data_IF_894441164131
#
_entry.id   IF_894441164131
#
_cell.length_a   1.000
_cell.length_b   1.000
_cell.length_c   1.000
_cell.angle_alpha   90.00
_cell.angle_beta   90.00
_cell.angle_gamma   90.00
#
_symmetry.space_group_name_H-M   'P 1'
#
loop_
_entity.id
_entity.type
_entity.pdbx_description
1 polymer ?
#
# COMPACT_ATOMS: atom_id res chain seq x y z
N UNK A 1 6.20 19.78 9.30
CA UNK A 1 5.12 18.76 9.36
C UNK A 1 4.83 18.29 7.84
N UNK A 2 4.16 17.01 7.72
CA UNK A 2 3.91 16.34 6.04
C UNK A 2 2.85 16.52 5.63
N UNK A 3 2.68 16.55 4.15
CA UNK A 3 1.65 17.14 3.84
C UNK A 3 0.67 15.45 3.35
N UNK A 4 0.30 15.63 3.53
CA UNK A 4 -1.59 14.25 3.72
C UNK A 4 -2.90 14.77 2.67
N UNK A 5 -2.52 14.90 1.51
CA UNK A 5 -3.52 14.97 0.71
C UNK A 5 -4.53 14.01 1.00
N UNK A 6 -6.29 14.38 0.99
CA UNK A 6 -7.06 13.56 1.45
C UNK A 6 -8.24 14.43 0.15
N UNK A 7 -8.75 13.32 -0.61
CA UNK A 7 -9.78 13.94 -1.82
C UNK A 7 -11.08 12.75 -1.92
N UNK A 8 -12.00 13.41 -2.49
CA UNK A 8 -13.53 12.54 -2.45
C UNK A 8 -13.88 13.10 -3.87
N UNK A 9 -13.87 11.94 -4.75
CA UNK A 9 -14.54 12.02 -5.94
C UNK A 9 -15.03 10.12 -6.31
N UNK A 10 -15.96 10.43 -6.58
CA UNK A 10 -16.70 9.16 -7.45
C UNK A 10 -16.07 8.49 -9.01
N UNK A 11 -15.56 9.71 -9.27
CA UNK A 11 -14.61 9.74 -10.54
C UNK A 11 -13.07 9.38 -9.89
N UNK A 12 -12.82 8.39 -10.04
CA UNK A 12 -11.53 8.12 -9.15
C UNK A 12 -10.36 8.73 -9.93
N UNK A 13 -10.84 8.77 -11.55
CA UNK A 13 -9.27 9.18 -11.89
C UNK A 13 -8.93 10.98 -11.56
N UNK A 14 -10.58 11.54 -10.91
CA UNK A 14 -9.99 12.99 -10.78
C UNK A 14 -9.87 12.94 -9.36
N UNK A 15 -10.57 11.87 -8.48
CA UNK A 15 -10.03 12.17 -7.29
C UNK A 15 -8.41 11.61 -7.17
N UNK A 16 -7.76 11.33 -7.64
CA UNK A 16 -6.27 10.55 -7.69
C UNK A 16 -5.41 11.62 -8.42
N UNK A 17 -5.87 12.42 -9.65
CA UNK A 17 -5.59 13.69 -9.67
C UNK A 17 -5.52 14.92 -9.11
N UNK A 18 -6.49 14.86 -8.44
CA UNK A 18 -6.79 15.95 -7.13
C UNK A 18 -5.41 15.92 -5.77
N UNK A 19 -5.54 14.97 -5.37
CA UNK A 19 -4.59 14.39 -4.94
C UNK A 19 -3.24 14.46 -4.78
N UNK A 20 -3.05 13.90 -5.98
CA UNK A 20 -1.33 13.94 -6.35
C UNK A 20 -0.62 15.29 -6.63
N UNK A 21 -1.88 16.55 -7.20
CA UNK A 21 -1.49 17.69 -7.40
C UNK A 21 -1.31 18.92 -6.23
N UNK A 22 -1.46 18.33 -5.33
CA UNK A 22 -1.29 18.66 -4.11
C UNK A 22 0.67 18.02 -3.19
N UNK A 23 0.95 17.47 -4.47
CA UNK A 23 2.22 16.76 -4.22
C UNK A 23 3.76 17.19 -5.03
N UNK A 24 4.52 17.06 -4.62
CA UNK A 24 6.11 17.14 -5.27
C UNK A 24 6.09 16.06 -6.34
N UNK A 25 4.95 15.55 -7.16
CA UNK A 25 4.68 14.25 -7.79
C UNK A 25 6.20 14.39 -9.17
N UNK A 26 6.20 15.44 -9.78
CA UNK A 26 7.24 15.55 -10.71
C UNK A 26 8.69 15.60 -10.98
N UNK A 27 9.26 16.01 -8.88
CA UNK A 27 10.60 15.81 -8.37
C UNK A 27 10.96 14.16 -8.10
N UNK A 28 9.81 13.19 -8.02
CA UNK A 28 9.98 11.83 -7.65
C UNK A 28 9.40 10.95 -9.33
N UNK A 29 9.34 11.47 -9.65
CA UNK A 29 8.92 10.74 -11.37
C UNK A 29 9.52 11.37 -12.56
N UNK A 30 10.35 12.40 -12.68
CA UNK A 30 10.74 13.05 -14.20
C UNK A 30 12.23 12.46 -14.15
N UNK A 31 12.48 11.61 -15.33
CA UNK A 31 13.83 11.39 -15.50
C UNK A 31 13.78 10.22 -14.79
N UNK A 32 13.31 8.94 -13.67
CA UNK A 32 13.43 8.54 -13.01
C UNK A 32 13.04 6.82 -13.54
N UNK A 33 13.31 5.94 -12.87
CA UNK A 33 12.96 5.16 -12.74
C UNK A 33 11.70 4.33 -11.98
N UNK A 34 10.72 4.49 -12.10
CA UNK A 34 9.28 4.22 -11.22
C UNK A 34 8.95 3.45 -11.32
N UNK A 35 8.97 2.71 -10.06
CA UNK A 35 7.61 1.34 -9.70
C UNK A 35 6.25 1.76 -8.92
N UNK A 36 5.57 1.23 -9.96
CA UNK A 36 4.44 1.60 -9.14
C UNK A 36 3.76 -0.09 -8.54
N UNK A 37 3.39 -0.13 -7.76
CA UNK A 37 3.24 -1.67 -6.77
C UNK A 37 1.63 -1.37 -6.26
N UNK A 38 1.02 -2.13 -7.37
CA UNK A 38 -0.71 -2.36 -6.86
C UNK A 38 -1.29 -3.18 -5.93
N UNK A 39 -2.36 -2.78 -5.16
CA UNK A 39 -2.57 -4.19 -4.02
C UNK A 39 -3.14 -5.61 -5.02
N UNK A 40 -2.65 -6.78 -5.03
CA UNK A 40 -2.88 -7.95 -5.89
C UNK A 40 -2.82 -9.44 -5.33
N UNK A 41 -3.17 -9.33 -3.99
CA UNK A 41 -3.03 -10.44 -3.09
C UNK A 41 -3.26 -11.74 -3.75
N UNK A 42 -5.07 -11.35 -3.89
CA UNK A 42 -5.44 -12.51 -4.70
C UNK A 42 -6.67 -12.10 -5.52
N UNK A 43 -7.34 -12.92 -6.46
CA UNK A 43 -8.67 -11.89 -7.45
C UNK A 43 -8.83 -13.49 -7.84
N UNK A 44 -10.39 -13.46 -7.89
CA UNK A 44 -11.35 -14.67 -8.60
C UNK A 44 -12.10 -13.73 -9.88
N UNK A 45 -12.66 -14.48 -10.65
CA UNK A 45 -13.76 -13.84 -11.91
C UNK A 45 -14.72 -13.09 -10.65
N UNK A 46 -15.40 -13.76 -9.91
CA UNK A 46 -16.78 -13.26 -8.71
C UNK A 46 -15.97 -12.52 -7.68
N UNK A 47 -14.91 -12.29 -7.69
CA UNK A 47 -14.44 -11.27 -6.46
C UNK A 47 -13.24 -10.84 -6.77
N UNK A 48 -13.22 -9.58 -6.93
CA UNK A 48 -12.38 -8.44 -7.29
C UNK A 48 -12.23 -7.26 -6.76
N UNK A 49 -12.59 -7.69 -5.41
CA UNK A 49 -12.53 -6.14 -4.47
C UNK A 49 -11.73 -6.25 -3.32
N UNK A 50 -11.05 -7.31 -3.75
CA UNK A 50 -10.06 -7.08 -2.44
C UNK A 50 -8.35 -6.85 -3.61
N UNK A 51 -8.14 -5.80 -4.69
CA UNK A 51 -7.24 -5.55 -4.96
C UNK A 51 -7.58 -4.72 -5.72
N UNK A 52 -6.22 -3.92 -6.59
CA UNK A 52 -6.29 -2.36 -6.81
C UNK A 52 -7.58 -2.55 -8.41
N UNK A 53 -7.77 -1.61 -8.66
CA UNK A 53 -8.84 -1.48 -9.76
C UNK A 53 -8.01 -1.35 -10.70
N UNK A 54 -8.82 -1.56 -11.93
CA UNK A 54 -8.22 -1.29 -13.65
C UNK A 54 -8.16 0.35 -13.51
N UNK A 55 -9.14 0.86 -13.56
CA UNK A 55 -9.53 2.44 -13.76
C UNK A 55 -8.43 3.19 -12.55
N UNK A 56 -8.03 2.56 -11.27
CA UNK A 56 -7.77 3.27 -10.87
C UNK A 56 -5.89 3.27 -10.58
N UNK A 57 -5.58 1.87 -11.41
CA UNK A 57 -4.21 1.56 -11.96
C UNK A 57 -3.97 2.34 -13.22
N UNK A 58 -5.22 2.88 -14.04
CA UNK A 58 -4.89 3.52 -15.32
C UNK A 58 -4.60 5.35 -15.09
N UNK A 59 -5.26 5.07 -13.69
CA UNK A 59 -5.44 6.82 -13.87
C UNK A 59 -4.02 7.39 -13.10
N UNK A 60 -3.97 6.30 -12.14
CA UNK A 60 -1.80 6.58 -11.46
C UNK A 60 -1.33 6.61 -12.96
N UNK A 61 -0.98 5.66 -13.26
CA UNK A 61 -0.15 5.72 -14.89
C UNK A 61 -0.12 6.70 -15.72
N UNK A 62 -1.71 7.50 -16.07
CA UNK A 62 -1.45 7.91 -16.75
C UNK A 62 -0.95 10.01 -16.43
N UNK A 63 -1.39 9.84 -15.21
CA UNK A 63 -0.76 10.96 -13.75
C UNK A 63 0.14 10.89 -14.23
N UNK A 64 1.55 10.09 -13.90
CA UNK A 64 2.64 9.98 -13.72
C UNK A 64 3.65 10.38 -14.74
N UNK A 65 3.00 9.44 -16.21
CA UNK A 65 3.65 10.13 -17.76
C UNK A 65 3.51 11.54 -17.69
N UNK A 66 2.76 12.38 -17.47
CA UNK A 66 3.11 13.67 -17.45
C UNK A 66 4.26 14.44 -17.15
N UNK A 67 4.97 13.30 -16.51
CA UNK A 67 5.73 14.00 -15.73
C UNK A 67 7.79 13.63 -16.47
N UNK A 68 7.33 12.39 -17.14
CA UNK A 68 8.56 11.90 -18.17
C UNK A 68 9.18 10.92 -17.69
N UNK A 69 8.76 9.86 -17.06
CA UNK A 69 9.93 8.96 -16.14
C UNK A 69 10.40 8.40 -17.21
N UNK A 70 11.34 8.17 -16.82
CA UNK A 70 12.54 6.76 -17.83
C UNK A 70 12.08 5.90 -17.94
N UNK A 71 11.53 4.83 -17.12
CA UNK A 71 11.08 3.89 -16.89
C UNK A 71 9.84 3.53 -16.11
N UNK A 72 8.33 3.20 -16.73
CA UNK A 72 7.32 3.08 -16.09
C UNK A 72 6.96 1.64 -15.85
N UNK A 73 7.34 1.04 -14.22
CA UNK A 73 7.30 -0.37 -14.40
C UNK A 73 5.95 -0.28 -13.30
N UNK A 74 4.87 -1.37 -13.44
CA UNK A 74 3.85 -1.65 -12.37
C UNK A 74 5.09 -3.26 -12.17
N UNK A 75 5.01 -3.50 -10.68
CA UNK A 75 5.19 -4.16 -10.18
C UNK A 75 4.53 -5.19 -8.95
N UNK A 76 4.70 -6.26 -8.87
CA UNK A 76 3.86 -7.23 -8.32
C UNK A 76 4.49 -8.58 -7.91
N UNK A 77 3.69 -8.95 -7.10
CA UNK A 77 4.69 -10.40 -6.02
C UNK A 77 3.50 -10.59 -5.39
N UNK A 78 2.16 -11.44 -5.64
CA UNK A 78 1.35 -11.99 -5.39
C UNK A 78 1.61 -13.15 -4.20
N UNK A 79 1.26 -13.33 -3.05
CA UNK A 79 1.18 -13.89 -2.14
C UNK A 79 0.69 -15.28 -1.87
N UNK A 80 -0.61 -15.12 -2.60
CA UNK A 80 -1.36 -16.76 -2.20
C UNK A 80 -1.07 -17.46 -3.83
N UNK A 81 -1.23 -16.85 -5.15
CA UNK A 81 -0.77 -17.33 -6.18
C UNK A 81 -0.28 -16.98 -7.19
N UNK A 82 -0.08 -17.18 -8.16
CA UNK A 82 0.68 -16.48 -9.24
C UNK A 82 0.69 -15.07 -9.96
N UNK A 83 1.41 -14.24 -9.93
CA UNK A 83 1.09 -12.64 -9.88
C UNK A 83 0.33 -12.22 -10.86
N UNK A 84 0.88 -13.09 -12.37
CA UNK A 84 0.88 -13.27 -13.46
C UNK A 84 -0.75 -13.52 -13.99
N UNK A 85 -1.53 -14.58 -12.72
CA UNK A 85 -2.97 -14.86 -12.76
C UNK A 85 -3.45 -13.67 -12.68
N UNK A 86 -3.52 -13.23 -10.79
CA UNK A 86 -3.83 -12.14 -10.56
C UNK A 86 -4.18 -10.60 -11.12
N UNK A 87 -3.21 -10.54 -11.80
CA UNK A 87 -3.00 -9.03 -12.95
C UNK A 87 -3.93 -9.38 -14.04
N UNK A 88 -3.92 -10.59 -14.46
CA UNK A 88 -5.03 -11.00 -16.02
C UNK A 88 -6.77 -10.83 -15.33
N UNK A 89 -6.63 -11.86 -14.11
CA UNK A 89 -8.01 -11.92 -13.29
C UNK A 89 -8.56 -10.22 -13.10
N UNK A 90 -7.83 -9.44 -12.25
CA UNK A 90 -8.10 -8.05 -11.97
C UNK A 90 -8.07 -7.57 -13.36
N UNK A 91 -7.91 -7.63 -14.89
CA UNK A 91 -7.65 -6.59 -15.55
C UNK A 91 -6.99 -5.88 -15.57
N UNK A 92 -5.92 -6.25 -14.49
CA UNK A 92 -4.43 -4.86 -14.73
C UNK A 92 -3.44 -5.27 -15.35
N UNK A 93 -3.44 -6.19 -16.10
CA UNK A 93 -2.36 -6.78 -17.97
C UNK A 93 -3.05 -5.77 -18.52
N UNK A 94 -4.15 -5.72 -18.95
CA UNK A 94 -4.73 -4.25 -20.29
C UNK A 94 -4.21 -3.61 -20.07
N UNK A 95 -4.62 -2.86 -18.64
CA UNK A 95 -3.75 -1.61 -17.95
C UNK A 95 -2.14 -1.44 -18.53
N UNK A 96 -2.22 -2.08 -18.00
CA UNK A 96 -0.08 -2.14 -18.35
C UNK A 96 0.08 -2.02 -19.56
N UNK A 97 -0.41 -3.33 -20.38
CA UNK A 97 -0.17 -3.15 -21.77
C UNK A 97 -0.53 -1.53 -22.91
N UNK A 98 -1.99 -1.44 -22.54
CA UNK A 98 -2.76 -0.24 -22.76
C UNK A 98 -1.79 1.38 -22.85
N UNK A 99 -1.71 1.30 -21.56
CA UNK A 99 -0.62 2.54 -21.00
C UNK A 99 0.88 2.53 -21.16
N UNK A 100 1.68 1.08 -21.77
CA UNK A 100 2.82 1.17 -22.72
C UNK A 100 3.64 1.19 -20.96
N UNK A 101 3.28 1.09 -19.47
CA UNK A 101 4.07 0.49 -18.45
C UNK A 101 4.55 -0.84 -18.94
N UNK A 102 5.65 -1.45 -18.65
CA UNK A 102 6.45 -2.39 -18.37
C UNK A 102 6.14 -3.17 -16.79
N UNK A 103 5.48 -4.34 -17.16
CA UNK A 103 5.21 -5.59 -16.45
C UNK A 103 6.31 -5.83 -15.84
N UNK A 104 6.40 -6.43 -14.30
CA UNK A 104 7.62 -7.10 -13.76
C UNK A 104 6.97 -7.84 -12.81
N UNK A 105 7.23 -9.42 -12.69
CA UNK A 105 6.78 -9.96 -11.46
C UNK A 105 8.39 -10.74 -10.55
N UNK A 106 7.87 -9.71 -9.69
CA UNK A 106 9.67 -9.63 -8.80
C UNK A 106 9.48 -11.22 -7.76
N UNK A 107 8.21 -11.88 -7.92
CA UNK A 107 8.56 -13.19 -6.89
C UNK A 107 9.44 -14.46 -7.70
N UNK A 108 9.85 -13.70 -8.83
CA UNK A 108 10.95 -14.92 -9.74
C UNK A 108 11.98 -14.45 -9.42
N UNK A 109 13.02 -15.76 -9.85
CA UNK A 109 14.31 -15.43 -9.74
C UNK A 109 15.18 -14.53 -10.62
N UNK A 110 16.36 -13.69 -10.47
CA UNK A 110 17.37 -14.11 -9.31
C UNK A 110 16.63 -13.78 -8.06
N UNK A 111 16.95 -13.97 -6.95
CA UNK A 111 17.11 -13.51 -5.35
C UNK A 111 18.22 -13.26 -5.03
N UNK A 112 18.27 -12.23 -4.15
CA UNK A 112 19.54 -12.01 -3.18
C UNK A 112 18.49 -12.25 -1.22
N UNK A 113 19.87 -12.15 -0.30
CA UNK A 113 19.36 -12.06 0.58
C UNK A 113 19.03 -10.31 0.76
N UNK A 114 18.39 -10.26 1.97
CA UNK A 114 18.07 -8.43 2.11
C UNK A 114 18.29 -8.66 3.73
N UNK A 115 18.99 -7.60 4.77
CA UNK A 115 19.13 -7.60 5.75
C UNK A 115 18.17 -6.75 6.02
N UNK A 116 17.65 -7.26 7.41
CA UNK A 116 16.08 -6.34 7.90
C UNK A 116 16.46 -5.71 9.50
N UNK A 117 16.25 -4.34 9.93
CA UNK A 117 16.21 -3.90 11.23
C UNK A 117 14.80 -3.69 11.73
N UNK A 118 14.80 -4.67 12.67
CA UNK A 118 13.49 -4.46 13.65
C UNK A 118 14.00 -3.18 14.99
N UNK A 119 12.72 -2.77 15.33
CA UNK A 119 12.50 -1.84 16.55
C UNK A 119 13.57 -2.80 18.05
N UNK A 120 14.31 -2.44 18.42
CA UNK A 120 14.50 -2.84 19.45
C UNK A 120 13.37 -3.77 20.68
N UNK A 121 12.24 -3.10 20.72
CA UNK A 121 11.30 -3.86 21.49
C UNK A 121 10.72 -4.75 21.29
N UNK A 122 11.22 -5.23 19.72
CA UNK A 122 10.52 -6.22 18.39
C UNK A 122 11.96 -7.52 18.06
N UNK A 123 13.00 -7.00 18.54
CA UNK A 123 14.17 -8.12 18.04
C UNK A 123 13.81 -8.83 19.30
N UNK A 124 12.66 -9.83 19.89
CA UNK A 124 12.78 -10.15 20.84
C UNK A 124 13.23 -11.80 21.08
N UNK A 125 12.56 -12.58 20.07
CA UNK A 125 12.71 -14.00 19.75
C UNK A 125 12.83 -14.18 18.53
N UNK A 126 13.99 -14.28 17.90
CA UNK A 126 14.27 -14.67 16.43
C UNK A 126 13.55 -13.94 15.27
N UNK A 127 12.96 -13.05 15.12
CA UNK A 127 12.35 -12.55 13.79
C UNK A 127 13.20 -12.64 12.56
N UNK A 128 13.12 -12.78 11.73
CA UNK A 128 13.72 -13.04 10.43
C UNK A 128 14.73 -12.22 10.07
N UNK A 129 16.05 -12.03 10.52
CA UNK A 129 17.41 -11.01 10.19
C UNK A 129 17.68 -10.86 8.60
N UNK A 130 16.99 -11.61 7.95
CA UNK A 130 16.98 -11.09 6.53
C UNK A 130 15.91 -11.77 5.50
N UNK A 131 15.37 -11.31 4.50
CA UNK A 131 14.26 -11.59 3.39
C UNK A 131 15.16 -12.14 1.99
N UNK A 132 14.59 -12.57 1.36
CA UNK A 132 14.88 -12.98 -0.35
C UNK A 132 13.85 -12.40 -0.50
N UNK A 133 14.26 -11.65 -2.02
CA UNK A 133 13.62 -10.80 -2.89
C UNK A 133 14.40 -10.90 -4.19
N UNK A 134 13.52 -10.49 -4.90
CA UNK A 134 14.11 -10.31 -6.38
C UNK A 134 15.18 -9.06 -6.41
N UNK A 135 16.93 -8.79 -6.61
CA UNK A 135 17.26 -7.72 -6.93
C UNK A 135 16.55 -6.38 -7.56
N UNK A 136 15.80 -6.96 -8.70
CA UNK A 136 15.55 -5.46 -9.54
C UNK A 136 14.75 -4.40 -8.50
N UNK A 137 14.00 -5.04 -7.23
CA UNK A 137 13.35 -3.99 -6.45
C UNK A 137 14.28 -3.14 -5.82
N UNK A 138 15.48 -3.73 -5.55
CA UNK A 138 16.64 -2.63 -4.89
C UNK A 138 17.13 -1.63 -6.47
N UNK A 139 16.51 -1.56 -7.44
CA UNK A 139 17.00 -0.69 -8.12
C UNK A 139 15.93 0.33 -8.84
N UNK A 140 15.13 0.60 -8.34
CA UNK A 140 14.12 1.41 -7.99
C UNK A 140 14.64 2.75 -7.81
N UNK A 141 14.50 3.84 -8.52
CA UNK A 141 14.94 5.02 -8.05
C UNK A 141 13.69 5.96 -7.64
N UNK A 142 12.09 5.51 -7.99
CA UNK A 142 11.07 5.66 -6.66
C UNK A 142 10.18 4.60 -6.75
N UNK A 143 9.73 4.28 -5.71
CA UNK A 143 8.48 3.39 -5.27
C UNK A 143 7.33 4.01 -5.07
N UNK A 144 6.19 3.56 -5.80
CA UNK A 144 5.41 4.22 -5.59
C UNK A 144 4.27 2.61 -4.96
N UNK A 145 3.40 3.12 -3.78
CA UNK A 145 2.84 2.00 -3.38
C UNK A 145 1.19 2.23 -3.62
N UNK A 146 0.73 1.80 -4.50
CA UNK A 146 -0.73 1.92 -4.82
C UNK A 146 -1.74 0.61 -4.11
N UNK A 147 -1.82 1.33 -2.59
CA UNK A 147 -2.70 0.56 -1.65
C UNK A 147 -4.79 0.64 -1.52
N UNK A 148 -5.01 -0.65 -1.35
CA UNK A 148 -6.40 -0.28 -1.08
C UNK A 148 -6.58 0.42 0.41
N UNK A 149 -7.69 0.62 0.52
CA UNK A 149 -7.90 1.53 1.73
C UNK A 149 -9.20 0.22 2.97
N UNK A 150 -8.18 -1.22 3.47
CA UNK A 150 -8.67 -2.20 3.78
C UNK A 150 -8.51 -2.63 5.27
N UNK A 151 -9.63 -3.40 5.89
CA UNK A 151 -9.34 -3.96 7.35
C UNK A 151 -8.62 -5.12 6.78
N UNK A 152 -7.38 -5.97 8.05
CA UNK A 152 -6.89 -7.24 7.79
C UNK A 152 -6.86 -8.06 9.12
N UNK A 153 -6.99 -9.03 8.99
CA UNK A 153 -7.27 -10.02 10.57
C UNK A 153 -6.17 -10.17 11.13
N UNK A 154 -5.14 -10.00 10.63
CA UNK A 154 -4.11 -10.76 11.02
C UNK A 154 -3.09 -8.91 11.59
N UNK A 155 -3.54 -7.99 10.53
CA UNK A 155 -2.13 -7.13 10.35
C UNK A 155 -2.79 -5.17 10.57
N UNK A 156 -4.35 -5.84 11.40
CA UNK A 156 -5.20 -4.48 11.88
C UNK A 156 -5.89 -4.34 10.43
N UNK A 157 -4.83 -3.47 10.13
CA UNK A 157 -5.35 -2.70 7.98
C UNK A 157 -4.25 -3.42 7.19
N UNK A 158 -4.52 -3.21 6.14
CA UNK A 158 -3.89 -3.43 4.81
C UNK A 158 -3.97 -1.95 4.33
N UNK A 159 -2.69 -0.89 4.18
CA UNK A 159 -2.29 0.11 3.78
C UNK A 159 -0.95 0.00 2.74
N UNK A 160 -0.18 1.44 2.29
CA UNK A 160 1.18 1.45 2.01
C UNK A 160 1.89 0.72 2.67
N UNK A 161 2.34 0.66 3.92
CA UNK A 161 3.36 -0.26 4.25
C UNK A 161 3.32 -2.04 3.77
N UNK A 162 2.37 -2.77 4.25
CA UNK A 162 2.04 -3.70 4.25
C UNK A 162 1.68 -4.41 2.88
N UNK A 163 1.56 -3.30 2.02
CA UNK A 163 1.56 -3.46 0.72
C UNK A 163 2.69 -3.85 -0.14
N UNK A 164 3.56 -3.12 0.33
CA UNK A 164 5.24 -3.27 0.04
C UNK A 164 5.70 -4.47 0.75
N UNK A 165 5.27 -4.44 2.06
CA UNK A 165 6.26 -5.42 2.87
C UNK A 165 6.19 -7.10 2.86
N UNK A 166 4.21 -6.76 2.23
CA UNK A 166 4.23 -8.39 2.05
C UNK A 166 4.17 -9.09 0.40
N UNK A 167 4.31 -8.23 -0.07
CA UNK A 167 4.87 -8.43 -1.37
C UNK A 167 6.26 -8.71 -1.92
N UNK A 168 6.79 -8.21 -1.46
CA UNK A 168 8.99 -8.27 -1.63
C UNK A 168 9.38 -9.45 -1.19
N UNK A 169 8.56 -10.52 -0.37
CA UNK A 169 9.60 -11.79 -0.22
C UNK A 169 9.30 -12.66 -1.22
N UNK A 170 10.18 -13.12 -2.08
CA UNK A 170 9.59 -13.87 -3.19
C UNK A 170 9.09 -15.08 -3.08
N UNK A 171 7.82 -14.74 -3.44
CA UNK A 171 6.99 -16.30 -3.71
C UNK A 171 7.40 -17.57 -3.96
N UNK A 172 8.33 -17.39 -5.19
CA UNK A 172 9.28 -18.49 -5.74
C UNK A 172 10.34 -18.81 -4.78
N UNK A 173 10.63 -18.30 -3.86
CA UNK A 173 11.65 -18.83 -2.69
C UNK A 173 11.35 -19.60 -2.09
N UNK A 174 9.95 -19.08 -1.32
CA UNK A 174 9.23 -19.39 -0.29
C UNK A 174 7.96 -20.27 -0.17
N UNK A 175 7.66 -20.32 -1.88
CA UNK A 175 6.49 -20.90 -1.45
C UNK A 175 5.44 -20.47 -2.11
N UNK A 176 3.93 -21.09 -2.47
CA UNK A 176 2.81 -20.47 -2.38
C UNK A 176 1.39 -21.36 -1.56
N UNK A 177 0.58 -20.97 -0.70
CA UNK A 177 0.65 -19.56 -0.39
C UNK A 177 1.82 -19.20 0.60
N UNK A 178 2.22 -17.78 0.37
CA UNK A 178 3.94 -17.89 0.99
C UNK A 178 4.20 -17.98 2.51
N UNK A 179 2.38 -17.90 2.92
CA UNK A 179 3.01 -18.38 4.79
C UNK A 179 2.74 -20.05 4.73
N UNK A 180 2.79 -21.06 3.76
CA UNK A 180 3.13 -22.67 3.75
C UNK A 180 4.18 -22.95 4.74
N UNK A 181 3.85 -24.25 5.33
CA UNK A 181 4.86 -24.73 6.77
C UNK A 181 6.41 -24.53 6.54
N UNK A 182 6.92 -24.87 5.40
CA UNK A 182 7.90 -25.07 5.06
C UNK A 182 8.77 -23.55 5.65
N UNK A 183 8.40 -22.25 5.67
CA UNK A 183 8.73 -21.23 6.42
C UNK A 183 8.07 -20.44 7.31
N UNK A 184 7.17 -21.22 7.83
CA UNK A 184 6.09 -19.89 8.68
C UNK A 184 6.75 -19.79 9.69
N UNK A 185 7.36 -20.52 10.00
CA UNK A 185 8.18 -19.83 11.67
C UNK A 185 9.06 -18.45 11.54
N UNK A 186 9.03 -17.82 10.34
CA UNK A 186 9.76 -16.48 9.98
C UNK A 186 9.15 -15.43 9.99
N UNK A 187 8.67 -14.82 9.31
CA UNK A 187 8.30 -13.28 9.26
C UNK A 187 6.46 -13.25 9.47
N UNK A 188 5.63 -14.15 9.15
CA UNK A 188 4.40 -14.63 9.44
C UNK A 188 3.86 -14.22 11.20
N UNK A 189 5.09 -15.18 12.14
CA UNK A 189 5.00 -15.59 13.40
C UNK A 189 4.81 -14.10 14.09
N UNK A 190 5.35 -12.78 13.60
CA UNK A 190 5.00 -11.55 13.95
C UNK A 190 5.15 -9.94 12.82
N UNK A 191 3.95 -10.70 12.32
CA UNK A 191 3.38 -10.16 10.98
C UNK A 191 3.76 -7.92 10.96
N UNK A 192 3.97 -7.90 11.86
CA UNK A 192 3.58 -6.16 12.65
C UNK A 192 5.06 -5.81 12.73
N UNK A 193 5.90 -6.28 13.29
CA UNK A 193 7.07 -6.15 13.32
C UNK A 193 8.13 -5.97 11.91
N UNK A 194 7.66 -7.11 11.42
CA UNK A 194 8.08 -7.94 10.16
C UNK A 194 7.62 -6.18 9.18
N UNK A 195 6.38 -6.23 8.64
CA UNK A 195 5.92 -4.65 8.04
C UNK A 195 7.05 -3.60 8.16
N UNK A 196 7.13 -3.32 9.39
CA UNK A 196 7.60 -2.51 9.87
C UNK A 196 9.35 -2.41 9.93
N UNK A 197 10.37 -3.55 9.60
CA UNK A 197 11.35 -3.50 9.29
C UNK A 197 11.24 -3.56 7.73
N UNK A 198 10.24 -3.74 7.26
CA UNK A 198 10.47 -3.89 5.71
C UNK A 198 10.15 -2.63 4.96
N UNK A 199 9.51 -1.48 5.56
CA UNK A 199 9.09 -0.46 5.55
C UNK A 199 10.54 0.77 5.54
N UNK A 200 10.76 0.41 6.46
CA UNK A 200 12.67 1.24 7.20
C UNK A 200 13.57 0.15 6.28
N UNK A 201 13.63 -0.72 5.26
CA UNK A 201 14.77 -1.49 4.32
C UNK A 201 14.38 -0.70 2.59
N UNK A 202 13.09 -0.65 2.59
CA UNK A 202 12.35 -0.44 1.52
C UNK A 202 11.86 0.69 1.34
N UNK A 203 12.12 2.00 1.34
CA UNK A 203 11.69 3.39 1.17
C UNK A 203 10.56 3.64 0.31
N UNK A 204 9.28 3.94 0.32
CA UNK A 204 7.98 3.89 -0.41
C UNK A 204 8.31 5.66 -0.68
N UNK A 205 8.60 6.03 -1.27
CA UNK A 205 8.53 7.66 -1.93
C UNK A 205 7.22 7.95 -1.90
N UNK A 206 6.51 7.55 -2.59
CA UNK A 206 4.62 8.25 -2.77
C UNK A 206 3.41 6.76 -2.43
N UNK A 207 3.17 7.11 -1.30
CA UNK A 207 1.86 6.50 -0.69
C UNK A 207 0.60 7.14 -1.57
N UNK A 208 -0.04 6.23 -2.13
CA UNK A 208 -1.69 6.46 -2.52
C UNK A 208 -2.13 5.08 -2.38
N UNK A 209 -3.26 5.70 -1.39
CA UNK A 209 -4.29 4.83 -0.51
C UNK A 209 -5.75 5.17 -1.43
N UNK A 210 -6.35 4.19 -1.87
CA UNK A 210 -7.82 3.95 -2.46
C UNK A 210 -8.73 3.40 -2.06
N UNK A 211 -10.00 3.93 -1.40
CA UNK A 211 -11.25 3.66 -0.87
C UNK A 211 -12.22 2.77 -2.51
N UNK A 212 -11.62 2.86 -3.20
CA UNK A 212 -12.40 2.49 -4.43
C UNK A 212 -12.41 0.77 -5.44
N UNK A 213 -13.12 -0.30 -4.06
CA UNK A 213 -13.64 0.09 -3.30
C UNK A 213 -12.50 -0.22 -2.06
N UNK A 214 -12.76 0.83 -0.65
CA UNK A 214 -12.50 0.26 0.55
C UNK A 214 -13.50 -1.39 0.80
N UNK A 215 -12.51 -1.78 1.72
CA UNK A 215 -12.78 -2.97 2.59
C UNK A 215 -13.13 -3.26 3.71
N UNK A 216 -14.57 -3.16 4.39
CA UNK A 216 -14.74 -3.12 6.20
C UNK A 216 -14.95 -4.46 6.78
N UNK A 217 -15.31 -4.74 8.04
CA UNK A 217 -15.86 -6.17 8.57
C UNK A 217 -14.75 -6.81 8.44
N UNK A 218 -13.83 -7.04 7.26
CA UNK A 218 -12.76 -8.22 7.58
C UNK A 218 -12.23 -8.01 6.55
N UNK A 219 -10.88 -8.41 6.61
CA UNK A 219 -9.95 -8.85 5.57
C UNK A 219 -8.63 -9.60 4.92
N UNK A 220 -7.84 -9.66 4.48
CA UNK A 220 -7.58 -8.92 3.29
C UNK A 220 -8.62 -9.44 2.02
N UNK A 221 -9.58 -10.25 1.94
CA UNK A 221 -10.79 -11.03 1.36
C UNK A 221 -12.01 -11.57 1.95
N UNK A 222 -12.99 -11.61 1.32
CA UNK A 222 -14.25 -11.54 2.08
C UNK A 222 -15.02 -10.55 2.53
N UNK A 223 -14.21 -9.57 2.79
CA UNK A 223 -14.78 -8.13 3.73
C UNK A 223 -15.79 -7.25 2.85
N UNK A 224 -16.49 -6.53 3.22
CA UNK A 224 -17.79 -6.08 2.88
C UNK A 224 -17.22 -4.40 2.31
N UNK A 225 -17.43 -4.72 0.57
CA UNK A 225 -16.72 -3.73 -0.65
C UNK A 225 -17.91 -2.45 0.08
N UNK A 226 -16.91 -1.46 0.34
CA UNK A 226 -17.44 0.15 -0.08
C UNK A 226 -17.00 1.20 -0.58
N UNK A 227 -17.73 1.43 -1.61
CA UNK A 227 -16.96 3.01 -2.64
C UNK A 227 -17.53 4.37 -2.09
N UNK A 228 -16.41 4.51 -1.48
CA UNK A 228 -16.30 5.88 -0.95
C UNK A 228 -15.43 7.42 -1.43
N UNK A 229 -14.95 6.81 -3.29
CA UNK A 229 -14.08 7.56 -3.55
C UNK A 229 -13.26 8.55 -2.97
N UNK A 230 -12.38 7.66 -1.99
CA UNK A 230 -11.55 8.45 -1.43
C UNK A 230 -10.08 8.11 -1.73
N UNK A 231 -9.50 9.41 -1.95
CA UNK A 231 -7.98 9.24 -2.10
C UNK A 231 -7.41 9.32 -0.94
N UNK A 232 -6.27 8.82 -0.03
CA UNK A 232 -5.27 9.49 0.56
C UNK A 232 -3.74 9.49 0.07
N UNK A 233 -3.21 10.24 -0.14
CA UNK A 233 -1.50 10.66 -0.91
C UNK A 233 -0.43 11.05 0.11
N UNK A 234 0.45 10.49 -0.37
CA UNK A 234 1.21 11.55 0.63
C UNK A 234 2.88 10.87 0.36
N UNK A 235 3.94 12.12 0.24
CA UNK A 235 5.79 11.64 0.49
C UNK A 235 5.67 10.66 1.27
N UNK A 236 5.32 10.90 2.66
CA UNK A 236 5.64 9.92 3.77
C UNK A 236 4.73 8.73 3.78
N UNK A 237 4.68 7.51 3.64
CA UNK A 237 3.92 6.63 3.47
C UNK A 237 3.23 5.90 5.01
N UNK A 238 3.98 6.18 6.40
CA UNK A 238 3.44 6.24 7.49
C UNK A 238 2.51 7.58 7.75
N UNK A 239 2.57 8.69 7.42
CA UNK A 239 1.24 9.31 7.70
C UNK A 239 0.19 9.38 6.91
N UNK A 240 0.56 8.41 5.50
CA UNK A 240 -0.42 7.96 4.77
C UNK A 240 -1.15 7.32 5.61
N UNK A 241 -0.55 5.81 6.26
CA UNK A 241 -1.55 5.06 6.62
C UNK A 241 -1.50 5.10 8.19
N UNK A 242 -0.78 5.70 8.72
CA UNK A 242 -1.74 6.73 9.98
C UNK A 242 -3.61 7.51 9.30
N UNK A 243 -3.21 8.25 8.64
CA UNK A 243 -4.76 8.61 8.32
C UNK A 243 -5.30 7.30 8.00
N UNK A 244 -5.43 6.72 6.89
CA UNK A 244 -6.57 5.40 6.47
C UNK A 244 -6.44 4.94 7.72
N UNK A 245 -5.56 4.53 8.41
CA UNK A 245 -5.85 3.81 10.20
C UNK A 245 -7.01 4.63 10.68
N UNK A 246 -7.19 6.08 10.63
CA UNK A 246 -8.12 6.51 11.27
C UNK A 246 -9.34 6.72 10.43
N UNK A 247 -9.43 6.39 9.18
CA UNK A 247 -10.56 6.45 8.37
C UNK A 247 -11.26 4.49 8.57
N UNK A 248 -10.56 4.41 8.96
CA UNK A 248 -10.49 3.02 9.19
C UNK A 248 -11.28 2.55 10.71
N UNK A 249 -11.05 3.38 11.07
CA UNK A 249 -11.74 3.92 12.89
C UNK A 249 -10.74 3.15 14.08
N UNK A 250 -8.97 3.55 13.77
CA UNK A 250 -8.07 3.16 14.60
C UNK A 250 -7.30 4.34 15.12
N UNK A 251 -7.16 4.12 16.04
CA UNK A 251 -5.85 4.69 16.49
C UNK A 251 -4.50 4.71 16.13
N UNK A 252 -3.31 5.49 15.51
CA UNK A 252 -2.24 4.96 15.26
C UNK A 252 -1.77 3.45 16.05
N UNK A 253 -2.11 3.82 17.46
CA UNK A 253 -0.94 3.07 18.68
C UNK A 253 -1.85 1.79 18.33
N UNK A 254 -3.27 1.48 17.87
CA UNK A 254 -3.78 0.36 17.91
C UNK A 254 -3.03 -0.35 16.44
N UNK A 255 -2.44 -0.01 15.97
CA UNK A 255 -1.86 -0.57 14.57
C UNK A 255 -0.23 -0.64 14.81
N UNK A 256 -0.17 -1.61 15.49
CA UNK A 256 1.20 -1.64 15.56
C UNK A 256 2.35 -1.55 14.63
N UNK A 257 2.50 -2.08 13.80
CA UNK A 257 2.97 -2.15 12.53
C UNK A 257 3.73 -0.22 12.53
N UNK A 258 2.52 0.70 12.36
CA UNK A 258 2.24 1.90 12.29
C UNK A 258 3.06 2.26 13.49
N UNK A 259 3.23 2.15 14.81
CA UNK A 259 4.02 2.57 16.00
C UNK A 259 5.50 2.57 16.39
N UNK A 260 5.62 0.82 15.46
CA UNK A 260 7.07 0.43 15.07
C UNK A 260 7.38 1.36 13.94
N UNK A 261 7.08 1.59 13.33
CA UNK A 261 7.41 2.36 11.80
C UNK A 261 8.12 4.05 12.52
N UNK A 262 6.82 4.53 13.16
CA UNK A 262 7.35 6.08 14.30
C UNK A 262 9.12 5.86 14.92
N UNK A 263 8.77 4.38 15.75
CA UNK A 263 10.05 3.91 16.69
C UNK A 263 11.16 3.95 15.38
N UNK A 264 11.03 2.96 14.75
CA UNK A 264 12.20 3.21 13.75
C UNK A 264 12.40 4.39 12.91
N UNK A 265 11.96 5.34 12.88
CA UNK A 265 12.05 6.71 11.93
C UNK A 265 11.58 6.44 10.61
N UNK A 266 10.76 6.11 10.66
CA UNK A 266 10.28 5.54 8.88
C UNK A 266 9.45 6.70 8.35
N UNK A 267 8.31 7.26 9.22
CA UNK A 267 8.25 8.34 9.15
C UNK A 267 7.13 9.03 10.06
N UNK A 268 6.16 9.76 9.93
CA UNK A 268 5.53 10.80 11.03
C UNK A 268 3.44 9.57 11.46
N UNK A 269 3.79 9.91 12.74
CA UNK A 269 2.72 8.77 13.49
C UNK A 269 1.73 9.68 13.93
N UNK A 270 1.99 10.77 14.34
CA UNK A 270 0.93 11.49 15.10
C UNK A 270 0.21 13.33 13.61
N UNK A 271 -1.01 12.56 14.07
CA UNK A 271 -1.75 13.99 12.93
C UNK A 271 -2.04 15.10 13.28
N UNK A 272 -1.69 15.19 14.38
CA UNK A 272 -1.56 16.84 14.78
C UNK A 272 -0.11 17.75 14.14
N UNK A 273 1.12 16.29 13.32
CA UNK A 273 1.94 16.88 12.62
C UNK A 273 1.64 17.17 10.83
N UNK A 274 0.43 16.71 11.11
CA UNK A 274 0.40 16.44 9.32
C UNK A 274 -0.51 18.03 8.70
N UNK A 275 -0.28 18.47 8.13
CA UNK A 275 -0.95 19.26 6.99
C UNK A 275 -1.93 18.39 5.97
N UNK A 276 -3.20 18.75 5.90
CA UNK A 276 -4.10 18.54 5.07
C UNK A 276 -4.44 19.72 4.03
N UNK A 277 -3.93 19.36 2.65
CA UNK A 277 -4.52 20.71 1.31
C UNK A 277 -5.69 20.49 1.12
N UNK A 278 -6.15 19.56 1.28
CA UNK A 278 -7.61 19.27 0.63
C UNK A 278 -8.51 19.08 1.93
N UNK A 279 -9.22 18.11 1.46
CA UNK A 279 -10.23 17.44 2.87
C UNK A 279 -9.50 17.09 4.41
N UNK A 280 -10.28 18.14 5.43
CA UNK A 280 -9.60 17.52 6.65
C UNK A 280 -9.62 16.25 7.38
N UNK A 281 -8.97 16.46 7.72
CA UNK A 281 -8.77 14.73 8.79
C UNK A 281 -10.72 14.85 9.14
N UNK A 282 -11.18 15.61 9.64
CA UNK A 282 -12.67 15.05 10.13
C UNK A 282 -13.71 14.97 8.89
N UNK A 283 -13.36 15.65 7.85
CA UNK A 283 -14.47 15.58 7.03
C UNK A 283 -14.29 14.12 6.35
N UNK A 284 -12.98 13.79 6.16
CA UNK A 284 -12.41 12.29 5.48
C UNK A 284 -12.92 11.44 6.23
N UNK A 285 -13.16 10.95 7.68
CA UNK A 285 -13.44 10.82 8.16
C UNK A 285 -15.04 10.29 8.47
N UNK A 286 -15.69 11.71 8.48
CA UNK A 286 -17.21 11.97 8.10
C UNK A 286 -18.00 11.44 6.73
N UNK A 287 -16.88 12.00 5.66
CA UNK A 287 -17.24 11.04 4.49
C UNK A 287 -17.43 9.43 4.37
N UNK A 288 -16.07 9.12 4.82
CA UNK A 288 -16.00 7.43 4.77
C UNK A 288 -17.00 7.01 5.99
N UNK A 289 -17.66 7.17 7.17
CA UNK A 289 -18.79 6.43 7.75
C UNK A 289 -19.74 6.94 7.31
N UNK A 290 -20.09 8.19 6.54
CA UNK A 290 -21.17 8.09 6.14
C UNK A 290 -21.28 6.94 4.34
N UNK A 291 -20.05 6.34 3.70
CA UNK A 291 -20.60 5.96 2.80
C UNK A 291 -20.27 4.00 3.64
N UNK A 292 -19.95 3.41 4.75
CA UNK A 292 -19.58 2.47 4.98
C UNK A 292 -20.68 2.36 6.10
N UNK A 293 -21.23 3.61 6.73
CA UNK A 293 -22.20 2.74 7.90
C UNK A 293 -23.96 3.66 7.70
N UNK A 294 -23.95 4.63 6.45
CA UNK A 294 -24.60 5.36 6.17
C UNK A 294 -24.91 6.31 7.75
N UNK A 295 -23.95 6.50 7.90
CA UNK A 295 -24.11 7.86 9.13
C UNK A 295 -22.78 8.47 9.50
N UNK A 296 -23.12 9.87 8.82
CA UNK A 296 -21.89 10.46 9.27
C UNK A 296 -21.20 10.45 10.67
N UNK A 297 -20.42 10.31 11.05
CA UNK A 297 -19.50 9.87 12.54
C UNK A 297 -18.21 11.12 12.09
N UNK A 298 -18.47 11.83 13.53
CA UNK A 298 -16.91 12.90 13.72
C UNK A 298 -16.43 12.59 14.98
N UNK A 299 -15.50 11.68 14.99
CA UNK A 299 -14.19 11.49 16.42
C UNK A 299 -14.10 12.75 17.10
N UNK A 300 -15.40 13.71 17.32
CA UNK A 300 -14.67 15.11 18.25
C UNK A 300 -13.96 14.15 19.49
N UNK A 301 -12.84 14.23 19.81
CA UNK A 301 -11.98 14.12 20.95
C UNK A 301 -10.98 13.13 20.73
N UNK A 302 -9.72 13.65 21.39
CA UNK A 302 -8.40 13.07 21.03
C UNK A 302 -8.70 11.79 22.28
#
# INVERSE_FOLDING_TARGET
MVDVAITQNFAIEQAIADALEHLPVADLVRNKRVAVKPNETWASAEDKTGVTQPDTLRAVLRFLKRFGPNELIVTGGSGAVETEEVFRVAGLQEVVEEEGAVFFDHNRAPFTPVDLQYAPESDVDGPQKSVMVNPKVLSYETLISLAQLKLHETATVTLSLKNIAMSYPAAKYYGYPRHSQKHANSFFADMHSFIAAMAKRFPIQLAIIVGHPAMIATGPLGGHAVETGLVIASTDPVAADAVGARLLGFRVQAVRHLWEAGRLRVGETDTDQMRFPALSLSDAIGAFTEAAYAERLTFDHP
#
